data_IF_121654039645
#
_entry.id   IF_121654039645
#
_cell.length_a   1.000
_cell.length_b   1.000
_cell.length_c   1.000
_cell.angle_alpha   90.00
_cell.angle_beta   90.00
_cell.angle_gamma   90.00
#
_symmetry.space_group_name_H-M   'P 1'
#
loop_
_entity.id
_entity.type
_entity.pdbx_description
1 polymer ?
#
# COMPACT_ATOMS: atom_id res chain seq x y z
N UNK A 1 43.81 -26.55 -5.42
CA UNK A 1 42.44 -27.36 -5.66
C UNK A 1 41.23 -26.37 -5.70
N UNK A 2 40.04 -26.52 -6.38
CA UNK A 2 39.42 -25.73 -7.42
C UNK A 2 38.07 -25.44 -6.05
N UNK A 3 37.85 -23.92 -6.16
CA UNK A 3 36.76 -23.18 -5.25
C UNK A 3 35.52 -23.49 -6.34
N UNK A 4 34.47 -24.09 -6.23
CA UNK A 4 33.04 -24.16 -7.46
C UNK A 4 32.12 -23.35 -6.65
N UNK A 5 32.10 -21.80 -7.32
CA UNK A 5 30.89 -21.06 -7.70
C UNK A 5 30.01 -21.59 -7.84
N UNK A 6 28.74 -21.90 -7.15
CA UNK A 6 27.42 -21.83 -7.36
C UNK A 6 26.75 -20.92 -7.41
N UNK A 7 26.07 -20.15 -8.90
CA UNK A 7 25.53 -19.54 -9.45
C UNK A 7 23.79 -20.41 -9.28
N UNK A 8 23.03 -19.75 -9.00
CA UNK A 8 21.43 -20.10 -9.18
C UNK A 8 21.20 -19.32 -10.17
N UNK A 9 20.08 -19.81 -10.89
CA UNK A 9 19.78 -19.30 -12.05
C UNK A 9 18.37 -18.71 -12.39
N UNK A 10 18.16 -17.67 -13.10
CA UNK A 10 17.77 -16.58 -13.23
C UNK A 10 16.47 -17.39 -13.87
N UNK A 11 14.82 -17.00 -13.81
CA UNK A 11 13.49 -17.68 -14.46
C UNK A 11 13.51 -16.26 -15.12
N UNK A 12 13.61 -16.21 -16.24
CA UNK A 12 13.51 -15.51 -17.25
C UNK A 12 13.53 -16.36 -18.76
N UNK A 13 12.07 -16.18 -19.70
CA UNK A 13 11.64 -15.71 -20.58
C UNK A 13 11.18 -17.71 -21.10
N UNK A 14 10.15 -17.50 -22.19
CA UNK A 14 9.76 -18.49 -23.03
C UNK A 14 9.08 -18.22 -24.08
N UNK A 15 9.00 -17.94 -25.18
CA UNK A 15 8.63 -18.45 -26.30
C UNK A 15 7.18 -18.32 -26.85
N UNK A 16 7.33 -17.61 -27.69
CA UNK A 16 6.20 -17.61 -29.14
C UNK A 16 6.90 -17.43 -30.36
N UNK A 17 6.44 -18.76 -30.98
CA UNK A 17 6.91 -19.41 -32.20
C UNK A 17 5.31 -19.42 -32.80
N UNK A 18 4.31 -18.99 -33.57
CA UNK A 18 4.81 -18.84 -35.09
C UNK A 18 3.42 -19.84 -35.66
N UNK A 19 2.77 -19.42 -36.11
CA UNK A 19 1.71 -20.23 -37.38
C UNK A 19 1.15 -19.20 -38.02
N UNK A 20 1.69 -19.09 -39.55
CA UNK A 20 1.06 -18.35 -40.85
C UNK A 20 0.30 -18.58 -41.31
N UNK A 21 -0.19 -17.66 -42.46
CA UNK A 21 -0.64 -18.09 -43.83
C UNK A 21 -2.17 -18.31 -43.64
N UNK A 22 -3.03 -17.54 -44.16
CA UNK A 22 -4.00 -17.63 -45.59
C UNK A 22 -4.68 -16.34 -46.16
N UNK A 23 -4.36 -16.13 -47.01
CA UNK A 23 -5.24 -15.13 -47.62
C UNK A 23 -6.10 -15.56 -48.81
N UNK A 24 -7.47 -14.92 -47.90
CA UNK A 24 -8.69 -15.13 -49.16
C UNK A 24 -9.14 -14.36 -49.83
N UNK A 25 -8.62 -13.90 -50.93
CA UNK A 25 -9.47 -12.92 -51.95
C UNK A 25 -10.56 -13.24 -52.48
N UNK A 26 -11.91 -12.53 -51.91
CA UNK A 26 -13.52 -12.64 -52.44
C UNK A 26 -13.59 -11.12 -53.54
N UNK A 27 -13.44 -11.77 -54.28
CA UNK A 27 -14.27 -10.81 -55.58
C UNK A 27 -15.31 -10.62 -55.67
N UNK A 28 -16.26 -9.69 -55.75
CA UNK A 28 -17.64 -9.50 -56.24
C UNK A 28 -17.88 -8.41 -56.86
N UNK A 29 -18.44 -8.79 -58.15
CA UNK A 29 -18.96 -7.54 -58.84
C UNK A 29 -20.13 -7.13 -58.61
N UNK A 30 -20.67 -5.49 -58.65
CA UNK A 30 -21.56 -4.94 -58.73
C UNK A 30 -21.71 -4.19 -59.95
N UNK A 31 -22.81 -4.20 -60.28
CA UNK A 31 -23.48 -3.29 -61.76
C UNK A 31 -23.76 -1.73 -61.16
N UNK A 32 -23.43 -0.68 -62.39
CA UNK A 32 -23.66 0.13 -62.38
C UNK A 32 -24.51 0.59 -62.95
N UNK A 33 -25.72 1.69 -61.90
CA UNK A 33 -27.03 2.16 -62.54
C UNK A 33 -26.56 3.63 -62.28
N UNK A 34 -26.32 4.43 -63.87
CA UNK A 34 -26.48 6.08 -64.39
C UNK A 34 -27.47 6.59 -63.39
N UNK A 35 -27.40 7.62 -62.77
CA UNK A 35 -28.54 7.72 -62.25
C UNK A 35 -28.00 9.80 -62.02
N UNK A 36 -28.75 10.41 -62.54
CA UNK A 36 -28.90 12.17 -62.52
C UNK A 36 -28.35 12.27 -61.33
N UNK A 37 -27.25 13.40 -61.21
CA UNK A 37 -27.06 13.87 -59.94
C UNK A 37 -27.97 15.34 -59.87
N UNK A 38 -28.50 15.91 -58.78
CA UNK A 38 -28.95 16.87 -58.26
C UNK A 38 -27.89 17.53 -57.32
N UNK A 39 -27.48 18.23 -57.34
CA UNK A 39 -26.67 19.28 -56.85
C UNK A 39 -27.70 19.82 -55.11
N UNK A 40 -27.59 19.37 -54.60
CA UNK A 40 -28.14 19.64 -52.92
C UNK A 40 -26.86 20.65 -52.50
N UNK A 41 -26.29 21.54 -52.12
CA UNK A 41 -25.93 22.37 -51.34
C UNK A 41 -25.71 21.66 -49.94
N UNK A 42 -24.42 21.07 -49.44
CA UNK A 42 -24.33 20.71 -48.16
C UNK A 42 -23.73 21.57 -47.77
N UNK A 43 -24.52 21.73 -46.17
CA UNK A 43 -24.07 22.83 -45.35
C UNK A 43 -22.68 22.04 -44.70
N UNK A 44 -21.66 23.03 -45.07
CA UNK A 44 -20.53 22.34 -44.21
C UNK A 44 -20.40 22.62 -42.60
N UNK A 45 -21.23 21.83 -42.27
CA UNK A 45 -20.42 21.62 -40.29
C UNK A 45 -19.51 20.78 -40.12
N UNK A 46 -18.46 22.07 -40.24
CA UNK A 46 -16.94 21.64 -39.79
C UNK A 46 -17.13 21.43 -38.02
N UNK A 47 -17.25 19.75 -37.94
CA UNK A 47 -17.11 19.48 -36.30
C UNK A 47 -15.80 19.90 -35.85
N UNK A 48 -15.52 20.87 -35.60
CA UNK A 48 -14.33 20.65 -35.08
C UNK A 48 -14.17 19.50 -34.14
N UNK A 49 -13.18 19.12 -34.17
CA UNK A 49 -12.63 17.41 -32.90
C UNK A 49 -12.82 17.98 -31.71
N UNK A 50 -14.09 17.22 -31.35
CA UNK A 50 -14.05 17.48 -29.85
C UNK A 50 -12.42 16.90 -29.29
N UNK A 51 -11.63 17.67 -28.64
CA UNK A 51 -10.21 17.06 -27.95
C UNK A 51 -10.85 16.66 -26.91
N UNK A 52 -10.58 15.24 -26.17
CA UNK A 52 -11.11 14.93 -25.21
C UNK A 52 -10.40 15.63 -23.90
N UNK A 53 -11.08 16.11 -22.86
CA UNK A 53 -10.28 16.90 -22.00
C UNK A 53 -9.72 16.52 -20.98
N UNK A 54 -8.10 16.59 -21.40
CA UNK A 54 -7.11 15.96 -20.54
C UNK A 54 -7.43 16.16 -19.38
N UNK A 55 -7.34 14.92 -18.68
CA UNK A 55 -7.25 14.59 -16.82
C UNK A 55 -5.94 15.31 -16.60
N UNK A 56 -6.09 16.25 -15.30
CA UNK A 56 -4.98 16.52 -14.83
C UNK A 56 -4.12 15.84 -14.33
N UNK A 57 -2.81 15.40 -14.45
CA UNK A 57 -2.52 14.55 -13.42
C UNK A 57 -1.51 15.09 -11.90
N UNK A 58 -2.46 14.68 -10.63
CA UNK A 58 -2.34 15.02 -9.55
C UNK A 58 -2.68 14.09 -8.70
N UNK A 59 -2.58 14.29 -7.37
CA UNK A 59 -3.24 13.66 -6.38
C UNK A 59 -4.37 13.04 -6.58
N UNK A 60 -4.42 11.53 -6.30
CA UNK A 60 -6.13 10.97 -6.44
C UNK A 60 -5.94 10.00 -5.21
N UNK A 61 -6.62 10.43 -4.45
CA UNK A 61 -6.95 9.48 -3.24
C UNK A 61 -6.78 7.91 -3.71
N UNK A 62 -6.17 7.20 -2.90
CA UNK A 62 -5.88 5.67 -2.98
C UNK A 62 -7.12 4.78 -2.85
N UNK A 63 -7.60 4.17 -3.66
CA UNK A 63 -8.24 3.07 -3.66
C UNK A 63 -8.07 2.34 -2.08
N UNK A 64 -8.92 2.32 -0.78
CA UNK A 64 -8.51 0.93 0.05
C UNK A 64 -9.18 -0.27 -0.07
N UNK A 65 -8.45 -1.31 0.76
CA UNK A 65 -8.24 -2.54 0.99
C UNK A 65 -9.13 -3.24 1.85
N UNK A 66 -9.73 -3.51 1.57
CA UNK A 66 -11.11 -3.99 2.56
C UNK A 66 -10.11 -5.92 2.96
N UNK A 67 -10.12 -5.64 4.90
CA UNK A 67 -9.58 -6.54 5.34
C UNK A 67 -10.61 -8.07 5.23
N UNK A 68 -9.77 -8.64 5.23
CA UNK A 68 -10.51 -10.04 5.42
C UNK A 68 -9.55 -11.56 5.90
N UNK A 69 -10.17 -12.38 6.60
CA UNK A 69 -9.60 -13.64 7.35
C UNK A 69 -9.67 -14.51 6.10
N UNK A 70 -9.98 -14.52 4.92
CA UNK A 70 -10.27 -15.32 3.98
C UNK A 70 -10.10 -14.95 2.30
N UNK A 71 -9.36 -15.15 1.83
CA UNK A 71 -9.48 -14.09 0.57
C UNK A 71 -10.23 -15.28 -0.63
N UNK A 72 -10.63 -14.49 -1.58
CA UNK A 72 -11.84 -15.25 -2.59
C UNK A 72 -10.60 -16.29 -3.45
N UNK A 73 -11.34 -17.52 -3.59
CA UNK A 73 -10.65 -18.54 -4.01
C UNK A 73 -10.54 -18.69 -5.70
N UNK A 74 -10.97 -17.77 -6.03
CA UNK A 74 -11.28 -17.95 -7.54
C UNK A 74 -10.57 -17.00 -8.19
N UNK A 75 -9.49 -17.88 -8.83
CA UNK A 75 -8.21 -17.04 -9.29
C UNK A 75 -8.74 -16.94 -10.95
N UNK A 76 -9.79 -17.34 -11.03
CA UNK A 76 -9.80 -16.27 -12.79
C UNK A 76 -10.52 -15.09 -12.71
N UNK A 77 -11.07 -14.79 -11.54
CA UNK A 77 -12.06 -13.46 -11.03
C UNK A 77 -10.72 -12.58 -10.25
N UNK A 78 -9.87 -12.95 -9.58
CA UNK A 78 -9.30 -12.29 -8.65
C UNK A 78 -7.58 -12.44 -9.26
N UNK A 79 -6.88 -11.39 -8.66
CA UNK A 79 -5.56 -11.62 -9.20
C UNK A 79 -5.15 -11.51 -7.45
N UNK A 80 -4.22 -12.12 -7.35
CA UNK A 80 -3.13 -11.90 -6.10
C UNK A 80 -1.68 -11.49 -6.51
N UNK A 81 -1.46 -10.53 -5.23
CA UNK A 81 -0.60 -9.12 -5.18
C UNK A 81 0.09 -9.99 -3.81
N UNK A 82 1.53 -9.60 -3.63
CA UNK A 82 2.03 -9.65 -2.38
C UNK A 82 1.52 -8.46 -1.60
N UNK A 83 1.41 -8.64 -0.29
CA UNK A 83 1.12 -7.57 0.72
C UNK A 83 1.95 -6.74 1.26
N UNK A 84 2.58 -5.68 0.46
CA UNK A 84 3.83 -5.02 0.93
C UNK A 84 3.25 -3.94 1.98
N UNK A 85 4.47 -4.32 2.45
CA UNK A 85 4.99 -3.31 4.48
C UNK A 85 5.71 -1.97 4.35
N UNK A 86 5.03 -0.89 3.74
CA UNK A 86 5.25 0.23 3.11
C UNK A 86 4.98 1.31 3.45
N UNK A 87 4.56 2.60 2.53
CA UNK A 87 4.30 3.45 2.94
C UNK A 87 3.51 3.83 1.79
N UNK A 88 1.80 3.92 1.37
CA UNK A 88 1.15 4.07 -0.18
C UNK A 88 1.64 5.38 -0.66
N UNK A 89 2.04 5.59 -2.03
CA UNK A 89 2.09 6.64 -2.22
C UNK A 89 1.50 6.70 -3.78
N UNK A 90 1.10 7.63 -4.35
CA UNK A 90 0.79 8.00 -5.47
C UNK A 90 1.65 8.77 -6.38
N UNK A 91 2.24 8.69 -7.07
CA UNK A 91 2.86 9.19 -7.97
C UNK A 91 3.04 9.85 -9.36
N UNK A 92 3.19 11.25 -9.95
CA UNK A 92 2.80 11.41 -11.37
C UNK A 92 4.00 12.24 -12.25
N UNK A 93 3.84 12.06 -13.34
CA UNK A 93 4.73 13.64 -14.28
C UNK A 93 3.06 14.14 -14.50
N UNK A 94 3.07 15.13 -13.95
CA UNK A 94 2.67 16.11 -14.18
C UNK A 94 2.84 17.45 -15.19
N UNK A 95 3.36 16.71 -15.82
CA UNK A 95 4.28 17.72 -17.35
C UNK A 95 5.08 18.90 -16.67
N UNK A 96 5.04 19.00 -15.46
CA UNK A 96 5.86 20.56 -14.91
C UNK A 96 7.42 19.48 -14.30
N UNK A 97 7.33 18.00 -14.20
CA UNK A 97 8.07 17.05 -13.73
C UNK A 97 7.32 16.01 -12.28
N UNK A 98 8.19 15.14 -11.88
CA UNK A 98 7.43 13.91 -11.18
C UNK A 98 7.37 14.53 -9.29
N UNK A 99 6.02 14.20 -8.94
CA UNK A 99 5.48 14.49 -7.95
C UNK A 99 5.14 13.35 -7.61
N UNK A 100 5.16 13.07 -6.12
CA UNK A 100 4.98 11.63 -5.13
C UNK A 100 4.34 12.35 -3.75
N UNK A 101 3.26 11.41 -3.70
CA UNK A 101 2.01 12.22 -2.61
C UNK A 101 2.13 10.73 -1.72
N UNK A 102 2.11 11.05 -0.26
CA UNK A 102 1.59 9.98 0.83
C UNK A 102 0.24 9.65 0.51
N UNK A 103 -0.58 8.30 0.84
CA UNK A 103 -2.06 8.34 1.05
C UNK A 103 -2.63 9.31 1.45
N UNK A 104 -2.46 10.32 2.25
CA UNK A 104 -3.07 11.39 2.89
C UNK A 104 -2.60 12.65 2.21
N UNK A 105 -2.12 12.67 0.55
CA UNK A 105 -1.84 13.86 0.16
C UNK A 105 -0.08 14.75 0.39
N UNK A 106 0.28 14.16 1.28
CA UNK A 106 1.50 15.00 1.93
C UNK A 106 2.53 14.69 0.77
N UNK A 107 3.19 15.81 0.54
CA UNK A 107 4.28 15.68 -0.21
C UNK A 107 5.59 15.36 0.23
N UNK A 108 5.40 13.77 -0.64
CA UNK A 108 6.70 13.00 -0.40
C UNK A 108 8.11 12.75 -1.29
N UNK A 109 8.03 13.99 -2.29
CA UNK A 109 8.78 13.94 -3.47
C UNK A 109 10.65 14.41 -3.31
N UNK A 110 10.71 14.95 -2.32
CA UNK A 110 11.74 15.13 -1.41
C UNK A 110 12.69 14.45 -0.68
N UNK A 111 11.54 13.59 0.10
CA UNK A 111 11.82 13.00 1.16
C UNK A 111 11.99 11.19 0.39
N UNK A 112 11.52 11.03 -1.11
CA UNK A 112 12.06 9.64 -1.91
C UNK A 112 12.58 10.03 -3.14
N UNK A 113 13.85 11.42 -3.19
CA UNK A 113 14.25 12.06 -4.07
C UNK A 113 14.85 10.32 -5.16
N UNK A 114 15.37 9.81 -4.31
CA UNK A 114 16.10 8.67 -5.73
C UNK A 114 14.78 7.98 -6.39
N UNK A 115 13.43 7.38 -5.90
CA UNK A 115 12.28 7.18 -6.34
C UNK A 115 11.61 8.01 -7.41
N UNK A 116 11.84 9.30 -7.46
CA UNK A 116 11.63 10.67 -8.28
C UNK A 116 12.65 10.50 -9.43
N UNK A 117 13.75 10.04 -8.82
CA UNK A 117 14.96 10.31 -9.92
C UNK A 117 14.33 8.89 -11.43
N UNK A 118 14.12 7.82 -10.49
CA UNK A 118 13.49 6.61 -11.20
C UNK A 118 12.41 6.74 -11.91
N UNK A 119 11.79 7.56 -11.67
CA UNK A 119 10.37 7.86 -12.19
C UNK A 119 10.54 8.72 -13.55
N UNK A 120 11.99 9.80 -13.75
CA UNK A 120 12.13 10.86 -14.34
C UNK A 120 11.61 10.49 -15.67
N UNK A 121 11.31 9.11 -16.29
CA UNK A 121 11.11 9.06 -17.74
C UNK A 121 9.69 8.38 -17.69
N UNK A 122 8.81 8.43 -16.57
CA UNK A 122 7.39 8.37 -16.49
C UNK A 122 6.64 9.27 -17.53
N UNK A 123 5.60 8.58 -18.35
CA UNK A 123 5.32 9.50 -19.57
C UNK A 123 4.34 10.81 -19.07
N UNK A 124 4.48 12.10 -19.65
CA UNK A 124 3.89 13.18 -19.37
C UNK A 124 2.50 13.05 -18.63
N UNK A 125 1.62 14.02 -17.57
CA UNK A 125 0.43 13.62 -17.74
C UNK A 125 -0.11 12.09 -17.27
N UNK A 126 1.03 11.42 -16.58
CA UNK A 126 0.20 9.93 -16.29
C UNK A 126 0.70 10.28 -14.73
N UNK A 127 -0.19 9.29 -14.02
CA UNK A 127 -0.92 9.16 -12.58
C UNK A 127 -0.20 7.72 -12.27
N UNK A 128 0.39 7.18 -10.84
CA UNK A 128 0.38 5.56 -10.75
C UNK A 128 0.51 5.62 -9.40
N UNK A 129 0.15 4.10 -9.38
CA UNK A 129 -0.09 3.78 -7.71
C UNK A 129 0.59 2.68 -7.21
N UNK A 130 1.16 2.69 -5.83
CA UNK A 130 2.73 2.15 -5.84
C UNK A 130 2.52 2.10 -4.29
N UNK A 131 3.63 1.31 -3.56
CA UNK A 131 3.86 1.38 -2.36
C UNK A 131 5.75 1.59 -1.93
N UNK A 132 6.16 2.58 -1.42
CA UNK A 132 7.43 2.99 -0.77
C UNK A 132 8.03 1.49 0.18
N UNK A 133 8.95 1.24 -0.39
CA UNK A 133 9.23 0.02 0.82
C UNK A 133 10.76 0.48 1.07
N UNK A 134 11.19 -0.16 2.34
CA UNK A 134 12.46 -0.50 2.30
C UNK A 134 13.17 -1.98 2.36
N UNK A 135 14.19 -2.44 1.80
CA UNK A 135 14.69 -4.12 1.73
C UNK A 135 15.27 -3.93 2.89
N UNK A 136 15.08 -5.11 3.74
CA UNK A 136 15.99 -5.76 4.75
C UNK A 136 17.28 -6.63 4.45
N UNK A 137 18.20 -7.11 4.79
CA UNK A 137 19.54 -7.36 4.62
C UNK A 137 19.47 -8.97 3.62
N UNK A 138 17.78 -9.21 3.80
CA UNK A 138 17.73 -10.46 2.79
C UNK A 138 17.00 -10.11 1.72
N UNK A 139 16.43 -8.81 1.45
CA UNK A 139 16.29 -8.18 0.24
C UNK A 139 14.57 -8.40 0.45
N UNK A 140 13.78 -8.29 1.71
CA UNK A 140 12.04 -8.50 1.76
C UNK A 140 11.97 -7.13 2.39
N UNK A 141 10.86 -6.24 2.07
CA UNK A 141 9.82 -5.38 2.34
C UNK A 141 9.78 -5.20 3.66
N UNK A 142 10.54 -4.38 4.48
CA UNK A 142 10.43 -3.95 5.95
C UNK A 142 10.15 -2.75 6.07
N UNK A 143 8.81 -2.36 7.03
CA UNK A 143 8.15 -1.00 7.74
C UNK A 143 9.56 -0.78 8.58
N UNK A 144 10.30 -1.71 9.69
CA UNK A 144 10.56 -1.53 10.16
C UNK A 144 12.27 -0.70 10.02
N UNK A 145 12.79 -1.30 8.62
CA UNK A 145 13.72 -0.95 8.26
C UNK A 145 13.73 0.65 6.93
N UNK A 146 12.57 0.71 6.68
CA UNK A 146 11.45 2.24 5.99
C UNK A 146 11.70 2.80 7.15
N UNK A 147 11.02 2.89 8.68
CA UNK A 147 11.07 3.64 9.48
C UNK A 147 12.58 4.11 10.41
N UNK A 148 13.02 3.31 10.40
CA UNK A 148 14.42 3.68 11.16
C UNK A 148 15.78 3.75 9.76
N UNK A 149 15.05 4.02 8.74
CA UNK A 149 16.15 4.24 7.73
C UNK A 149 17.30 4.95 8.31
N UNK A 150 18.68 4.03 8.19
CA UNK A 150 19.83 4.17 7.97
C UNK A 150 20.13 5.01 6.26
N UNK A 151 20.18 6.52 6.16
CA UNK A 151 20.59 6.81 5.00
C UNK A 151 21.03 5.69 3.79
N UNK A 152 21.32 4.78 4.23
CA UNK A 152 22.24 3.51 3.40
C UNK A 152 21.34 2.33 3.44
N UNK A 153 19.53 2.42 3.63
CA UNK A 153 18.60 1.04 3.31
C UNK A 153 17.91 1.56 2.58
N UNK A 154 18.23 0.37 1.40
CA UNK A 154 17.76 0.21 -0.06
C UNK A 154 16.21 0.92 -0.17
N UNK A 155 15.58 1.92 -0.80
CA UNK A 155 14.31 2.11 -1.08
C UNK A 155 13.78 1.48 -2.52
N UNK A 156 12.43 0.98 -2.60
CA UNK A 156 12.19 0.89 -3.78
C UNK A 156 10.46 1.41 -3.49
N UNK A 157 10.27 1.68 -4.58
CA UNK A 157 8.86 1.85 -5.24
C UNK A 157 7.92 0.68 -5.77
N UNK A 158 7.41 0.36 -5.65
CA UNK A 158 7.01 -0.76 -6.15
C UNK A 158 5.27 -0.09 -6.84
N UNK A 159 5.20 -0.07 -8.05
CA UNK A 159 4.30 0.16 -8.86
C UNK A 159 3.42 -1.13 -8.90
N UNK A 160 1.75 -0.69 -9.07
CA UNK A 160 1.05 -1.48 -9.11
C UNK A 160 -0.26 -1.49 -9.69
N UNK A 161 -0.33 -0.22 -10.44
CA UNK A 161 -1.77 0.55 -11.34
C UNK A 161 -1.17 1.74 -11.48
N UNK A 162 -2.28 1.90 -12.64
CA UNK A 162 -1.78 3.11 -13.51
C UNK A 162 -3.28 4.03 -13.32
N UNK A 163 -3.54 4.96 -13.11
CA UNK A 163 -4.54 5.97 -12.96
C UNK A 163 -5.07 6.95 -13.85
N UNK A 164 -4.02 7.62 -14.66
CA UNK A 164 -4.33 8.62 -15.56
C UNK A 164 -3.00 7.85 -16.60
N UNK A 165 -3.40 7.97 -17.81
CA UNK A 165 -2.07 7.71 -18.90
C UNK A 165 -2.37 8.66 -19.92
N UNK A 166 -1.65 9.80 -20.10
CA UNK A 166 -0.72 10.75 -20.99
C UNK A 166 -2.24 11.67 -20.95
N UNK A 167 -2.68 12.10 -19.66
CA UNK A 167 -3.96 12.63 -19.29
C UNK A 167 -5.53 12.21 -20.09
N UNK A 168 -5.02 10.29 -20.04
CA UNK A 168 -6.68 10.28 -20.08
C UNK A 168 -7.07 9.48 -18.93
N UNK A 169 -7.78 9.69 -18.23
CA UNK A 169 -8.36 9.02 -16.53
C UNK A 169 -8.97 7.43 -17.58
N UNK A 170 -8.23 6.32 -16.87
CA UNK A 170 -8.30 4.98 -17.06
C UNK A 170 -9.00 4.21 -15.96
N UNK A 171 -9.41 5.38 -14.53
CA UNK A 171 -9.53 4.90 -13.53
C UNK A 171 -11.32 3.93 -13.91
N UNK A 172 -12.05 4.35 -14.83
CA UNK A 172 -13.07 3.09 -14.92
C UNK A 172 -13.11 1.93 -16.34
N UNK A 173 -11.62 1.63 -16.48
CA UNK A 173 -11.44 0.24 -17.27
C UNK A 173 -11.34 -0.48 -15.77
N UNK A 174 -11.16 -1.88 -16.12
CA UNK A 174 -11.37 -2.86 -15.61
C UNK A 174 -9.87 -2.68 -15.00
N UNK A 175 -9.33 -3.48 -13.52
CA UNK A 175 -7.97 -3.39 -13.43
C UNK A 175 -7.45 -4.44 -14.33
N UNK A 176 -7.56 -5.36 -14.91
CA UNK A 176 -6.74 -6.06 -15.72
C UNK A 176 -6.73 -5.07 -16.93
N UNK A 177 -7.74 -4.12 -17.38
CA UNK A 177 -6.99 -3.55 -19.12
C UNK A 177 -6.19 -2.27 -17.93
N UNK A 178 -6.52 -1.73 -16.76
CA UNK A 178 -5.24 -0.89 -16.38
C UNK A 178 -3.79 -1.23 -15.94
N UNK A 179 -3.95 -2.71 -15.25
CA UNK A 179 -2.36 -3.59 -15.55
C UNK A 179 -1.85 -3.56 -16.25
N UNK A 180 -2.77 -4.20 -18.27
CA UNK A 180 -2.09 -4.05 -19.06
C UNK A 180 -1.39 -2.88 -19.83
N UNK A 181 -2.23 -1.67 -19.57
CA UNK A 181 -1.33 -0.65 -19.89
C UNK A 181 -0.23 -0.07 -19.11
N UNK A 182 -0.37 -0.67 -17.84
CA UNK A 182 0.81 -0.07 -17.08
C UNK A 182 1.99 -1.29 -17.79
N UNK A 183 2.24 -2.26 -17.74
CA UNK A 183 2.79 -3.10 -18.41
C UNK A 183 3.20 -2.52 -19.49
N UNK A 184 2.65 -2.35 -20.32
CA UNK A 184 3.04 -2.17 -22.01
C UNK A 184 3.43 -0.65 -22.04
N UNK A 185 2.79 0.33 -21.12
CA UNK A 185 3.34 1.69 -21.55
C UNK A 185 3.91 2.19 -20.23
N UNK A 186 3.69 2.36 -18.95
CA UNK A 186 4.89 3.05 -18.13
C UNK A 186 5.67 1.68 -17.76
N UNK A 187 5.92 0.68 -17.46
CA UNK A 187 7.24 -0.35 -17.13
C UNK A 187 8.47 -0.06 -17.99
N UNK A 188 8.36 -0.19 -19.48
CA UNK A 188 9.51 0.23 -19.88
C UNK A 188 10.18 1.51 -20.18
N UNK A 189 9.36 2.18 -19.23
CA UNK A 189 9.93 4.23 -18.90
C UNK A 189 10.72 4.28 -17.68
N UNK A 190 10.43 3.30 -16.91
CA UNK A 190 10.64 3.26 -15.44
C UNK A 190 12.25 2.43 -14.95
N UNK A 191 13.11 3.36 -14.15
CA UNK A 191 14.09 2.59 -13.91
C UNK A 191 14.47 2.53 -12.60
N UNK A 192 15.44 1.80 -11.75
CA UNK A 192 16.07 1.69 -10.57
C UNK A 192 15.78 3.08 -9.87
N UNK A 193 14.91 3.09 -8.91
CA UNK A 193 14.47 2.19 -7.46
C UNK A 193 13.26 1.64 -7.64
N UNK A 194 12.42 1.95 -9.02
CA UNK A 194 11.37 1.73 -9.39
C UNK A 194 10.83 0.29 -10.08
N UNK A 195 10.19 -0.63 -9.25
CA UNK A 195 9.89 -2.05 -9.54
C UNK A 195 8.58 -2.08 -9.74
N UNK A 196 8.22 -3.33 -10.43
CA UNK A 196 6.54 -3.79 -10.46
C UNK A 196 6.29 -4.89 -9.79
N UNK A 197 5.13 -4.79 -9.47
CA UNK A 197 4.21 -6.28 -8.32
C UNK A 197 3.58 -6.75 -8.86
N UNK A 198 4.11 -7.99 -9.54
CA UNK A 198 3.72 -8.67 -10.32
C UNK A 198 2.28 -9.64 -9.81
N UNK A 199 1.76 -9.98 -10.68
CA UNK A 199 0.37 -11.28 -10.31
C UNK A 199 1.26 -12.60 -10.06
N UNK A 200 0.56 -13.22 -8.63
CA UNK A 200 1.19 -14.48 -8.25
C UNK A 200 0.39 -15.53 -8.61
N UNK A 201 1.27 -16.06 -9.57
CA UNK A 201 0.41 -17.31 -10.46
C UNK A 201 0.27 -18.71 -9.73
N UNK A 202 0.36 -18.61 -8.51
CA UNK A 202 0.32 -20.15 -8.09
C UNK A 202 -1.04 -20.54 -7.24
N UNK A 203 -1.17 -21.32 -6.58
CA UNK A 203 -2.99 -21.68 -5.83
C UNK A 203 -2.45 -21.13 -4.56
N UNK A 204 -3.73 -20.36 -4.45
CA UNK A 204 -3.95 -19.45 -2.85
C UNK A 204 -3.22 -20.24 -1.48
N UNK A 205 -3.88 -20.91 -1.58
CA UNK A 205 -2.83 -22.14 -0.64
C UNK A 205 -1.32 -22.48 -0.62
N UNK A 206 -0.78 -22.22 -1.69
CA UNK A 206 0.31 -22.11 -1.95
C UNK A 206 0.91 -21.24 -1.70
N UNK A 207 0.67 -19.97 -1.63
CA UNK A 207 0.90 -18.47 -2.20
C UNK A 207 0.77 -18.49 -0.34
N UNK A 208 -0.27 -18.75 -0.11
CA UNK A 208 -0.53 -18.30 1.49
C UNK A 208 0.59 -19.21 2.27
N UNK A 209 1.24 -20.28 2.16
CA UNK A 209 2.02 -21.18 2.51
C UNK A 209 3.47 -20.54 2.20
N UNK A 210 3.91 -19.71 1.23
CA UNK A 210 5.19 -19.12 0.69
C UNK A 210 5.15 -18.17 1.31
N UNK A 211 4.39 -17.31 1.59
CA UNK A 211 4.24 -15.99 2.36
C UNK A 211 4.53 -15.73 3.67
N UNK A 212 3.98 -16.83 4.39
CA UNK A 212 4.13 -17.70 5.60
C UNK A 212 5.76 -17.86 5.94
N UNK A 213 5.95 -18.80 5.27
CA UNK A 213 7.54 -19.60 5.30
C UNK A 213 8.69 -18.39 4.60
N UNK A 214 8.29 -17.40 4.18
CA UNK A 214 9.52 -16.31 3.77
C UNK A 214 8.83 -14.65 4.66
N UNK A 215 8.02 -14.91 5.69
CA UNK A 215 7.87 -13.82 6.50
C UNK A 215 7.81 -12.59 5.79
N UNK A 216 6.67 -12.31 4.87
CA UNK A 216 6.19 -11.74 4.12
C UNK A 216 4.93 -11.06 4.98
N UNK A 217 4.24 -10.06 5.02
CA UNK A 217 3.05 -9.27 5.44
C UNK A 217 1.82 -10.44 5.05
N UNK A 218 1.39 -10.40 4.19
CA UNK A 218 0.27 -11.09 3.67
C UNK A 218 -0.34 -11.25 2.04
N UNK A 219 -0.76 -10.94 1.67
CA UNK A 219 -1.80 -11.43 0.24
C UNK A 219 -2.91 -9.90 0.35
N UNK A 220 -2.69 -9.21 -0.77
CA UNK A 220 -3.64 -8.39 -1.37
C UNK A 220 -4.47 -9.30 -2.80
N UNK A 221 -5.86 -9.53 -3.04
CA UNK A 221 -6.81 -10.12 -3.77
C UNK A 221 -6.96 -8.85 -4.48
N UNK A 222 -7.31 -8.70 -5.98
CA UNK A 222 -7.54 -7.64 -6.65
C UNK A 222 -8.79 -8.21 -8.07
N UNK A 223 -10.27 -7.75 -7.48
CA UNK A 223 -11.16 -8.24 -8.49
C UNK A 223 -10.32 -7.48 -9.78
N UNK A 224 -10.62 -8.65 -11.09
CA UNK A 224 -10.02 -8.21 -12.28
C UNK A 224 -10.86 -7.15 -13.12
N UNK A 225 -12.01 -7.38 -12.83
CA UNK A 225 -13.04 -6.69 -13.65
C UNK A 225 -13.33 -4.63 -13.03
N UNK A 226 -12.93 -4.50 -11.95
CA UNK A 226 -13.03 -3.51 -10.89
C UNK A 226 -12.44 -2.47 -11.49
N UNK A 227 -13.19 -1.26 -11.24
CA UNK A 227 -12.63 0.21 -11.21
C UNK A 227 -11.33 0.58 -10.44
N UNK A 228 -11.04 1.69 -10.51
CA UNK A 228 -10.41 2.45 -9.35
C UNK A 228 -11.15 3.23 -8.69
N UNK A 229 -11.71 2.99 -7.61
CA UNK A 229 -13.21 3.53 -6.66
C UNK A 229 -11.98 4.42 -5.79
N UNK A 230 -11.46 5.38 -6.10
CA UNK A 230 -10.77 6.72 -5.11
C UNK A 230 -11.50 6.51 -4.37
N UNK A 231 -10.53 6.53 -2.85
CA UNK A 231 -11.17 6.96 -1.52
C UNK A 231 -11.62 6.00 -0.99
N UNK A 232 -12.05 5.05 -1.98
CA UNK A 232 -13.23 4.14 -1.40
C UNK A 232 -12.92 2.71 -0.98
N UNK A 233 -13.56 1.84 -0.01
CA UNK A 233 -13.47 0.85 0.61
C UNK A 233 -14.49 -0.02 0.17
N UNK A 234 -14.77 -0.31 -1.44
CA UNK A 234 -15.72 -1.46 -1.60
C UNK A 234 -15.72 -2.57 -1.46
N UNK A 235 -14.49 -3.58 -1.20
CA UNK A 235 -13.98 -5.00 -0.77
C UNK A 235 -13.63 -5.37 -2.24
N UNK A 236 -13.48 -4.89 -3.66
CA UNK A 236 -13.35 -4.98 -4.77
C UNK A 236 -11.56 -5.70 -4.86
N UNK A 237 -10.81 -4.60 -3.60
CA UNK A 237 -9.70 -5.25 -2.96
C UNK A 237 -9.52 -5.46 -2.02
N UNK A 238 -9.15 -6.41 -1.73
CA UNK A 238 -8.53 -7.29 -0.51
C UNK A 238 -7.58 -7.68 0.04
N UNK A 239 -7.74 -7.23 1.61
CA UNK A 239 -5.98 -8.03 2.08
C UNK A 239 -6.28 -9.17 3.16
N UNK A 240 -5.48 -9.97 2.83
CA UNK A 240 -5.52 -10.73 4.03
C UNK A 240 -3.42 -10.46 4.90
N UNK A 241 -3.59 -10.44 6.00
CA UNK A 241 -2.34 -10.65 6.50
C UNK A 241 -2.09 -12.19 7.10
N UNK A 242 -0.66 -12.26 6.75
CA UNK A 242 -0.63 -14.28 7.56
C UNK A 242 0.23 -13.86 8.86
N UNK A 243 1.22 -12.16 8.90
CA UNK A 243 1.44 -12.20 10.04
C UNK A 243 0.71 -11.21 11.09
N UNK A 244 0.76 -11.72 12.56
CA UNK A 244 -0.36 -10.86 13.70
C UNK A 244 0.77 -9.87 14.08
N UNK A 245 0.13 -8.77 13.21
CA UNK A 245 0.64 -7.30 13.33
C UNK A 245 -0.47 -6.19 12.73
N UNK A 246 -0.96 -5.14 13.59
CA UNK A 246 -1.61 -4.42 13.54
C UNK A 246 -1.29 -2.64 13.58
N UNK A 247 -2.10 -1.87 13.43
CA UNK A 247 -2.47 -0.26 13.83
C UNK A 247 -2.55 -0.48 15.37
N UNK A 248 -2.35 0.30 15.60
CA UNK A 248 -2.43 0.76 16.95
C UNK A 248 -2.76 2.34 17.31
N UNK A 249 -3.57 2.73 18.30
CA UNK A 249 -3.51 4.25 18.49
C UNK A 249 -2.41 4.35 20.02
N UNK A 250 -1.95 5.27 19.97
CA UNK A 250 -0.49 5.58 20.79
C UNK A 250 -1.41 6.78 21.88
N UNK A 251 -1.75 6.43 23.52
CA UNK A 251 -2.22 7.14 24.04
C UNK A 251 -1.81 7.39 25.20
N UNK A 252 -0.01 6.82 25.74
CA UNK A 252 0.37 7.25 26.59
C UNK A 252 1.69 6.65 26.64
N UNK A 253 2.14 6.87 27.69
CA UNK A 253 3.77 6.04 28.24
C UNK A 253 4.04 5.60 29.29
N UNK A 254 4.49 5.06 29.66
CA UNK A 254 5.19 4.64 31.31
C UNK A 254 6.31 5.39 31.66
N UNK A 255 6.64 6.14 32.17
CA UNK A 255 8.13 6.92 32.44
C UNK A 255 9.16 6.03 33.10
N UNK A 256 10.15 6.22 32.40
CA UNK A 256 11.71 5.33 32.83
C UNK A 256 12.60 6.46 32.84
N UNK A 257 13.83 5.79 33.01
CA UNK A 257 14.65 6.90 33.84
C UNK A 257 15.58 7.83 32.86
N UNK A 258 15.62 7.83 31.53
CA UNK A 258 16.14 8.87 30.64
C UNK A 258 15.12 9.26 29.67
N UNK A 259 14.28 8.23 29.02
CA UNK A 259 13.46 8.43 28.21
C UNK A 259 11.75 7.69 28.76
N UNK A 260 10.82 7.04 28.32
CA UNK A 260 9.59 6.62 28.77
C UNK A 260 10.46 4.96 28.65
N UNK A 261 9.68 3.95 29.58
CA UNK A 261 10.25 2.61 29.47
C UNK A 261 8.98 1.92 28.45
N UNK A 262 7.53 2.22 28.71
CA UNK A 262 7.27 1.26 27.70
C UNK A 262 5.88 2.25 26.94
N UNK A 263 5.54 1.86 25.39
CA UNK A 263 4.67 2.72 25.34
C UNK A 263 3.36 2.25 25.43
N UNK A 264 2.04 3.24 25.54
CA UNK A 264 0.67 2.69 25.84
C UNK A 264 -0.26 2.40 24.43
N UNK A 265 -0.95 1.76 23.94
CA UNK A 265 -1.00 1.69 22.82
C UNK A 265 -3.11 1.15 22.75
N UNK A 266 -4.17 1.31 22.00
CA UNK A 266 -5.53 0.59 22.05
C UNK A 266 -5.70 1.14 20.81
N UNK A 267 -7.06 0.79 20.89
CA UNK A 267 -7.80 1.01 18.89
C UNK A 267 -9.33 1.29 19.35
N UNK A 268 -9.59 1.93 18.78
CA UNK A 268 -10.90 2.44 18.66
C UNK A 268 -11.94 1.62 18.24
N UNK A 269 -13.20 1.36 19.40
CA UNK A 269 -14.42 1.13 19.08
C UNK A 269 -15.52 2.08 19.36
N UNK A 270 -15.98 2.14 17.84
CA UNK A 270 -16.67 3.70 17.64
C UNK A 270 -15.91 5.15 18.24
N UNK A 271 -16.23 5.75 19.00
CA UNK A 271 -15.84 6.98 19.45
C UNK A 271 -14.72 6.38 20.50
N UNK A 272 -15.06 5.87 20.86
CA UNK A 272 -14.37 5.23 22.02
C UNK A 272 -12.80 4.69 22.13
N UNK A 273 -11.19 5.36 22.53
CA UNK A 273 -10.35 4.67 22.17
C UNK A 273 -10.13 2.89 23.75
N UNK A 274 -9.94 1.98 23.37
CA UNK A 274 -10.04 1.33 24.19
C UNK A 274 -8.54 0.49 24.65
N UNK A 275 -7.88 0.63 25.72
CA UNK A 275 -6.46 0.03 25.83
C UNK A 275 -6.51 -1.17 25.48
N UNK A 276 -5.44 -1.75 25.00
CA UNK A 276 -4.78 -3.01 24.36
C UNK A 276 -3.78 -3.47 24.64
N UNK A 277 -2.50 -2.73 24.90
CA UNK A 277 -1.26 -3.31 25.56
C UNK A 277 -0.49 -2.53 26.06
N UNK A 278 1.17 -2.59 26.78
CA UNK A 278 2.21 -2.08 27.32
C UNK A 278 3.21 -2.76 26.67
N UNK A 279 3.55 -1.82 25.60
CA UNK A 279 4.54 -2.45 25.19
C UNK A 279 6.43 -2.22 25.79
N UNK A 280 7.76 -2.72 25.93
CA UNK A 280 8.94 -1.97 26.25
C UNK A 280 9.99 -2.58 24.65
N UNK A 281 9.03 -3.74 23.78
CA UNK A 281 9.94 -4.02 22.99
C UNK A 281 9.75 -3.60 21.88
N UNK A 282 10.99 -3.53 21.00
CA UNK A 282 11.02 -3.10 19.35
C UNK A 282 11.58 -1.38 19.09
N UNK A 283 12.37 -1.35 20.61
CA UNK A 283 12.55 0.57 20.46
C UNK A 283 14.14 0.82 20.70
N UNK A 284 14.47 1.17 19.72
CA UNK A 284 16.23 1.20 19.58
C UNK A 284 16.68 2.98 20.33
N UNK A 285 17.33 3.20 20.83
CA UNK A 285 18.09 4.71 21.48
C UNK A 285 17.43 5.70 20.35
N UNK A 286 17.55 5.97 19.26
CA UNK A 286 17.35 6.61 18.39
C UNK A 286 15.48 6.58 18.07
N UNK A 287 15.18 5.48 18.27
CA UNK A 287 13.45 5.50 18.33
C UNK A 287 12.84 6.18 19.43
N UNK A 288 13.65 5.61 20.64
CA UNK A 288 13.02 6.36 21.82
C UNK A 288 12.91 7.64 22.06
N UNK A 289 14.17 8.83 21.30
CA UNK A 289 14.43 10.43 21.50
C UNK A 289 13.39 10.28 20.22
N UNK A 290 13.32 9.71 19.19
CA UNK A 290 12.20 10.61 18.20
C UNK A 290 10.76 10.13 18.52
N UNK A 291 10.56 8.80 19.08
CA UNK A 291 9.12 9.19 19.86
C UNK A 291 8.85 10.22 21.24
N UNK A 292 10.28 10.61 21.80
CA UNK A 292 10.17 11.46 23.03
C UNK A 292 9.87 12.64 22.53
N UNK A 293 10.18 13.15 21.39
CA UNK A 293 10.15 14.34 20.86
C UNK A 293 8.95 14.39 19.80
N UNK A 294 8.16 13.35 19.70
CA UNK A 294 6.67 13.39 19.36
C UNK A 294 5.70 13.46 20.31
N UNK A 295 5.92 13.03 21.51
CA UNK A 295 5.02 12.66 22.58
C UNK A 295 4.87 14.38 23.44
N UNK A 296 5.93 14.69 23.80
CA UNK A 296 6.56 16.21 24.32
C UNK A 296 4.95 17.23 23.99
N UNK A 297 4.83 17.45 22.55
CA UNK A 297 3.49 18.64 21.94
C UNK A 297 1.92 17.76 22.24
N UNK A 298 2.27 16.27 22.75
CA UNK A 298 1.12 15.31 23.03
C UNK A 298 0.67 15.08 24.24
N UNK A 299 1.03 15.62 25.07
CA UNK A 299 0.72 15.38 26.33
C UNK A 299 0.07 15.93 26.98
N UNK A 300 -0.63 15.32 28.48
CA UNK A 300 -2.22 15.67 28.52
C UNK A 300 -2.21 15.05 30.16
N UNK A 301 -3.30 15.81 30.71
CA UNK A 301 -3.16 15.18 31.70
C UNK A 301 -4.72 14.29 32.21
N UNK A 302 -4.93 14.12 30.86
CA UNK A 302 -6.47 13.30 30.56
C UNK A 302 -6.56 11.71 30.14
N UNK A 303 -6.42 10.64 30.95
CA UNK A 303 -6.44 9.49 30.47
C UNK A 303 -7.35 9.40 28.98
N UNK A 304 -6.54 9.04 28.05
CA UNK A 304 -7.35 8.49 26.50
C UNK A 304 -8.26 7.60 26.81
N UNK A 305 -8.48 6.55 27.04
CA UNK A 305 -8.68 5.21 27.25
C UNK A 305 -9.81 4.71 28.32
N UNK A 306 -11.26 4.69 27.64
CA UNK A 306 -12.40 4.15 27.88
C UNK A 306 -12.63 3.33 29.39
N UNK A 307 -11.49 2.41 28.96
CA UNK A 307 -11.61 1.40 29.59
C UNK A 307 -10.75 1.55 30.77
N UNK A 308 -9.84 2.38 31.06
CA UNK A 308 -8.63 2.52 32.17
C UNK A 308 -9.52 3.10 33.23
N UNK A 309 -9.08 2.69 34.63
CA UNK A 309 -8.29 1.78 34.92
C UNK A 309 -9.16 0.32 34.97
N UNK A 310 -8.12 -0.73 34.84
CA UNK A 310 -8.65 -2.24 35.05
C UNK A 310 -8.80 -2.39 36.16
N UNK A 311 -9.45 -3.54 36.87
CA UNK A 311 -10.02 -3.56 38.49
C UNK A 311 -8.49 -4.66 38.35
N UNK A 312 -8.01 -5.79 37.38
CA UNK A 312 -6.91 -6.46 37.90
C UNK A 312 -5.82 -6.31 36.90
N UNK A 313 -4.48 -6.79 37.41
CA UNK A 313 -3.26 -6.78 36.29
C UNK A 313 -4.16 -8.03 34.97
N UNK A 314 -4.23 -8.70 35.21
CA UNK A 314 -4.98 -10.24 34.18
C UNK A 314 -3.49 -11.15 34.48
N UNK A 315 -3.90 -11.95 34.20
CA UNK A 315 -2.82 -13.21 34.37
C UNK A 315 -0.95 -13.40 33.99
N UNK A 316 -1.25 -12.14 32.17
CA UNK A 316 -0.04 -11.48 32.17
C UNK A 316 0.57 -10.52 32.21
N UNK A 317 -0.29 -9.91 33.50
CA UNK A 317 0.21 -8.74 34.34
C UNK A 317 -0.12 -7.53 33.39
N UNK A 318 -0.83 -7.70 32.47
CA UNK A 318 -1.19 -6.48 30.86
C UNK A 318 -1.92 -5.27 31.32
N UNK A 319 -2.92 -5.67 32.35
CA UNK A 319 -3.63 -4.79 32.85
C UNK A 319 -2.75 -3.77 33.57
N UNK A 320 -3.94 -2.26 33.34
CA UNK A 320 -3.11 -1.02 33.69
C UNK A 320 -3.70 -0.80 34.76
N UNK A 321 -3.53 -1.09 36.08
CA UNK A 321 -4.67 -0.93 37.27
C UNK A 321 -4.23 0.68 37.54
N UNK A 322 -5.42 1.34 38.57
CA UNK A 322 -5.14 2.65 39.39
C UNK A 322 -3.71 2.63 39.82
N UNK A 323 -2.76 1.91 40.32
CA UNK A 323 -1.82 1.92 41.07
C UNK A 323 -0.27 2.04 39.54
N UNK A 324 -0.83 1.23 39.11
CA UNK A 324 -0.19 1.70 37.77
C UNK A 324 0.00 2.80 37.12
N UNK A 325 -1.63 3.57 36.59
CA UNK A 325 -1.27 4.47 36.64
C UNK A 325 -0.97 5.90 36.91
N UNK A 326 -0.15 5.66 37.85
CA UNK A 326 0.58 6.70 38.42
C UNK A 326 1.79 7.43 37.76
N UNK A 327 2.43 6.17 37.14
CA UNK A 327 3.71 6.25 36.22
C UNK A 327 3.48 6.08 35.09
N UNK A 328 2.21 6.61 34.60
CA UNK A 328 1.71 7.09 33.29
C UNK A 328 1.77 8.35 32.75
N UNK A 329 1.91 8.96 31.39
CA UNK A 329 2.06 10.22 31.03
C UNK A 329 0.97 10.10 29.99
N UNK A 330 -0.12 10.52 30.11
CA UNK A 330 -1.28 10.20 28.63
C UNK A 330 -0.74 11.41 27.35
N UNK A 331 -1.15 11.15 26.47
CA UNK A 331 -1.44 11.75 25.30
C UNK A 331 -2.26 12.03 24.13
N UNK A 332 -2.52 12.94 23.43
CA UNK A 332 -3.65 13.23 22.54
C UNK A 332 -3.72 12.11 21.91
N UNK A 333 -4.80 11.24 21.58
CA UNK A 333 -4.34 10.22 20.49
C UNK A 333 -4.42 10.37 19.21
N UNK A 334 -3.13 10.95 18.92
CA UNK A 334 -2.95 11.15 16.95
C UNK A 334 -2.05 10.64 16.93
N UNK A 335 -1.03 9.84 17.23
CA UNK A 335 -0.21 8.88 16.50
C UNK A 335 -0.40 7.49 16.45
N UNK A 336 -0.52 7.03 15.64
CA UNK A 336 -0.64 5.68 15.22
C UNK A 336 0.80 4.62 15.45
N UNK A 337 1.46 3.52 15.43
CA UNK A 337 1.87 2.79 15.76
C UNK A 337 1.49 1.68 15.00
N UNK A 338 2.51 1.13 14.44
CA UNK A 338 2.64 -0.64 13.82
C UNK A 338 3.26 -1.26 15.14
N UNK A 339 1.83 -2.47 15.30
CA UNK A 339 2.62 -3.46 16.62
C UNK A 339 2.51 -4.71 15.84
N UNK A 340 3.61 -5.54 16.33
CA UNK A 340 3.71 -7.10 15.95
C UNK A 340 3.27 -7.81 17.36
N UNK A 341 2.45 -9.14 17.34
CA UNK A 341 2.65 -9.28 18.78
C UNK A 341 1.39 -11.05 18.02
N UNK A 342 2.13 -11.42 19.34
CA UNK A 342 1.48 -13.26 18.96
C UNK A 342 0.21 -13.38 19.04
N UNK A 343 -0.60 -12.94 19.96
CA UNK A 343 -2.61 -13.14 20.19
C UNK A 343 -3.05 -12.04 20.94
N UNK A 344 -4.18 -12.05 20.91
CA UNK A 344 -5.04 -11.79 21.74
C UNK A 344 -5.28 -12.30 22.55
N UNK A 345 -5.13 -12.32 24.14
CA UNK A 345 -5.64 -12.87 25.24
C UNK A 345 -7.26 -12.84 25.27
N UNK A 346 -7.34 -13.83 26.27
CA UNK A 346 -9.08 -13.73 26.80
C UNK A 346 -9.50 -12.42 27.33
N UNK A 347 -8.51 -11.76 28.06
CA UNK A 347 -8.85 -10.49 28.67
C UNK A 347 -8.52 -9.01 27.40
N UNK A 348 -9.04 -9.51 26.41
CA UNK A 348 -8.66 -8.15 25.23
C UNK A 348 -7.00 -7.74 25.18
N UNK A 349 -6.11 -8.36 25.42
CA UNK A 349 -4.76 -7.62 25.33
C UNK A 349 -3.87 -8.45 24.29
N UNK A 350 -2.84 -7.02 23.91
CA UNK A 350 -2.00 -8.10 23.38
C UNK A 350 -0.63 -8.88 23.89
N UNK A 351 -0.32 -10.03 23.44
CA UNK A 351 0.50 -10.78 24.28
C UNK A 351 1.62 -11.12 23.07
N UNK A 352 2.80 -10.50 23.58
CA UNK A 352 4.11 -10.27 23.61
C UNK A 352 4.40 -9.09 22.10
N UNK A 353 3.64 -7.98 22.47
CA UNK A 353 3.37 -7.00 21.58
C UNK A 353 4.76 -6.32 21.54
N UNK A 354 5.13 -6.18 20.40
CA UNK A 354 6.45 -5.22 19.70
C UNK A 354 6.02 -4.22 19.04
N UNK A 355 6.70 -2.79 19.54
CA UNK A 355 6.92 -2.21 18.69
C UNK A 355 7.26 -1.99 17.02
N UNK A 356 7.45 -1.40 16.04
CA UNK A 356 7.81 -1.40 14.56
C UNK A 356 8.10 -0.34 14.13
N UNK A 357 6.70 0.64 13.91
CA UNK A 357 7.44 1.81 13.41
C UNK A 357 5.79 2.76 14.15
N UNK A 358 6.25 4.23 13.63
CA UNK A 358 5.16 4.95 13.37
C UNK A 358 4.38 4.78 12.61
N UNK A 359 3.07 5.08 11.98
CA UNK A 359 2.00 5.03 10.77
C UNK A 359 1.31 6.36 10.46
N UNK A 360 2.30 7.47 9.91
CA UNK A 360 2.17 8.96 9.76
C UNK A 360 1.25 8.87 8.27
N UNK A 361 1.35 7.82 7.97
CA UNK A 361 -0.16 7.67 7.16
C UNK A 361 -1.04 7.23 7.40
N UNK A 362 -1.81 7.38 8.41
CA UNK A 362 -2.59 6.86 9.20
C UNK A 362 -3.50 8.19 10.01
N UNK A 363 -4.93 8.16 9.79
CA UNK A 363 -5.66 8.69 10.59
C UNK A 363 -6.20 7.63 11.95
N UNK A 364 -5.76 8.42 13.34
CA UNK A 364 -5.86 7.89 14.93
C UNK A 364 -6.97 7.00 14.75
N UNK A 365 -8.39 7.71 14.21
CA UNK A 365 -10.02 7.69 14.31
C UNK A 365 -9.73 6.21 13.55
N UNK A 366 -9.35 6.13 12.67
CA UNK A 366 -9.80 4.84 11.76
C UNK A 366 -9.01 3.48 12.29
N UNK A 367 -8.38 3.50 13.08
CA UNK A 367 -7.39 2.53 13.69
C UNK A 367 -8.50 1.82 14.39
N UNK A 368 -9.23 0.63 14.04
CA UNK A 368 -9.88 -0.26 14.89
C UNK A 368 -9.04 -1.20 14.93
N UNK A 369 -9.92 -2.82 16.02
CA UNK A 369 -9.82 -3.53 16.30
C UNK A 369 -9.73 -4.63 14.60
N UNK A 370 -8.50 -5.14 14.03
CA UNK A 370 -8.83 -5.81 13.05
C UNK A 370 -9.24 -7.14 13.32
N UNK A 371 -10.20 -8.22 12.57
CA UNK A 371 -10.85 -9.20 12.62
C UNK A 371 -9.07 -10.03 13.21
N UNK A 372 -8.71 -11.22 13.26
CA UNK A 372 -7.72 -12.45 13.39
C UNK A 372 -7.90 -13.40 12.21
#
# INVERSE_FOLDING_TARGET
MARRSNVSPAIGGAFCEGFGGESLTLASSVPSFYGRAVKIGEPRHTLSPIVPSRTPAGFIEPMLLQQTDRLPTDGGRWAYELKLDGYRAIAANTGAGIRLWSRNGNDFTKRYASIARGLAKLPPHTVIDGEVVALDDEGRPSFNALQNADANAPLVYFVFDVLVLRGRDVRHESFEQRRARLERHVLPTLAEPVRYTGELTASLRDLLASVKAQGFEGLVAKRRDSWYEAGQRSGAWQKMRVNRGQEFVIGGYTIGTNTFDAVIVGYYDGDRLIYAARTRNGFTPAVRTRLMNAFRPLETRRCPFANLPEARSGRWGQGLTQAKMAGCRWLRPELVAQIEFVEWTADDHLRHARFIGLREDKVAHGVIREPL
#
